data_IF_632459531778
#
_entry.id   IF_632459531778
#
_cell.length_a   1.000
_cell.length_b   1.000
_cell.length_c   1.000
_cell.angle_alpha   90.00
_cell.angle_beta   90.00
_cell.angle_gamma   90.00
#
_symmetry.space_group_name_H-M   'P 1'
#
loop_
_entity.id
_entity.type
_entity.pdbx_description
1 polymer ?
#
# COMPACT_ATOMS: atom_id res chain seq x y z
N UNK A 1 -2.97 -3.45 13.86
CA UNK A 1 -2.94 -2.51 14.46
C UNK A 1 -4.82 -1.40 13.85
N UNK A 2 -4.08 -1.44 12.17
CA UNK A 2 -5.64 -0.13 12.05
C UNK A 2 -6.59 -0.85 12.28
N UNK A 3 -6.73 -2.62 11.64
CA UNK A 3 -7.55 -2.99 11.30
C UNK A 3 -8.72 -3.37 13.04
N UNK A 4 -7.28 -3.58 13.85
CA UNK A 4 -7.74 -3.91 15.90
C UNK A 4 -8.32 -2.67 15.67
N UNK A 5 -7.94 -1.52 15.41
CA UNK A 5 -8.73 0.25 15.98
C UNK A 5 -9.70 0.38 15.35
N UNK A 6 -10.62 -0.57 14.18
CA UNK A 6 -11.08 -0.71 13.89
C UNK A 6 -11.50 0.44 12.47
N UNK A 7 -10.84 1.06 12.00
CA UNK A 7 -10.35 1.77 10.65
C UNK A 7 -10.22 1.28 9.74
N UNK A 8 -9.85 0.19 9.25
CA UNK A 8 -10.09 -0.50 8.15
C UNK A 8 -10.57 -2.21 9.03
N UNK A 9 -10.81 -2.92 7.49
CA UNK A 9 -10.78 -4.20 7.49
C UNK A 9 -9.87 -5.01 6.23
N UNK A 10 -9.74 -6.35 6.60
CA UNK A 10 -9.22 -6.94 5.43
C UNK A 10 -10.01 -6.97 3.72
N UNK A 11 -11.22 -7.11 4.56
CA UNK A 11 -12.28 -7.54 3.57
C UNK A 11 -12.80 -6.07 3.27
N UNK A 12 -12.12 -4.71 3.39
CA UNK A 12 -12.56 -3.91 2.84
C UNK A 12 -11.79 -3.84 1.06
N UNK A 13 -12.42 -3.31 0.25
CA UNK A 13 -12.11 -2.73 -1.31
C UNK A 13 -11.33 -1.67 -0.99
N UNK A 14 -10.14 -1.80 -1.74
CA UNK A 14 -8.95 -0.46 -1.59
C UNK A 14 -9.72 0.57 -2.33
N UNK A 15 -10.71 0.45 -3.31
CA UNK A 15 -11.26 1.32 -3.71
C UNK A 15 -12.49 2.39 -3.25
N UNK A 16 -12.78 1.81 -2.04
CA UNK A 16 -13.59 2.43 -1.11
C UNK A 16 -12.96 3.17 -0.13
N UNK A 17 -11.81 3.58 -0.21
CA UNK A 17 -10.92 4.98 0.43
C UNK A 17 -10.26 5.25 -0.56
N UNK A 18 -9.93 5.04 -1.76
CA UNK A 18 -9.03 4.79 -2.81
C UNK A 18 -9.30 5.13 -3.99
N UNK A 19 -10.67 5.74 -4.26
CA UNK A 19 -11.65 5.80 -5.43
C UNK A 19 -10.53 6.05 -6.96
N UNK A 20 -9.23 6.84 -6.96
CA UNK A 20 -8.46 6.16 -8.41
C UNK A 20 -7.76 5.40 -8.28
N UNK A 21 -7.98 4.42 -7.17
CA UNK A 21 -7.21 3.01 -7.09
C UNK A 21 -7.98 2.23 -8.02
N UNK A 22 -9.25 2.64 -8.59
CA UNK A 22 -10.58 1.68 -9.18
C UNK A 22 -10.08 1.12 -11.01
N UNK A 23 -8.89 2.07 -11.32
CA UNK A 23 -8.77 2.21 -12.84
C UNK A 23 -8.10 0.58 -13.08
N UNK A 24 -8.35 0.37 -14.32
CA UNK A 24 -7.19 -1.15 -14.97
C UNK A 24 -7.90 -2.35 -14.28
N UNK A 25 -9.56 -2.51 -13.86
CA UNK A 25 -10.19 -3.82 -13.59
C UNK A 25 -9.33 -4.40 -11.99
N UNK A 26 -8.99 -2.95 -11.21
CA UNK A 26 -8.63 -2.98 -9.50
C UNK A 26 -9.75 -2.79 -8.97
N UNK A 27 -11.00 -2.38 -9.08
CA UNK A 27 -12.14 -1.92 -8.22
C UNK A 27 -12.52 -2.98 -7.50
N UNK A 28 -12.13 -4.10 -7.29
CA UNK A 28 -12.76 -5.28 -6.59
C UNK A 28 -11.59 -5.59 -5.59
N UNK A 29 -10.35 -5.36 -5.98
CA UNK A 29 -8.82 -5.68 -5.31
C UNK A 29 -9.40 -5.28 -3.82
N UNK A 30 -9.32 -5.73 -2.66
CA UNK A 30 -9.18 -5.70 -1.26
C UNK A 30 -8.19 -5.74 -0.66
N UNK A 31 -7.58 -5.33 0.54
CA UNK A 31 -6.86 -5.05 1.71
C UNK A 31 -6.34 -6.17 1.66
N UNK A 32 -6.65 -7.46 2.19
CA UNK A 32 -6.08 -8.79 2.32
C UNK A 32 -5.75 -9.02 0.82
N UNK A 33 -6.29 -9.04 -0.23
CA UNK A 33 -5.19 -9.67 -1.33
C UNK A 33 -3.75 -9.06 -1.98
N UNK A 34 -3.84 -7.47 -1.58
CA UNK A 34 -2.43 -7.02 -1.03
C UNK A 34 -1.63 -7.87 -0.23
N UNK A 35 -1.98 -7.70 1.21
CA UNK A 35 -1.09 -8.04 2.19
C UNK A 35 -1.19 -9.94 1.57
N UNK A 36 -1.41 -10.49 0.90
CA UNK A 36 -1.55 -12.22 0.65
C UNK A 36 -0.52 -12.04 -0.90
N UNK A 37 -0.54 -11.24 -1.53
CA UNK A 37 0.41 -11.12 -2.53
C UNK A 37 -0.62 -11.47 -3.89
N UNK A 38 -1.83 -11.20 -3.62
CA UNK A 38 -2.98 -12.23 -4.72
C UNK A 38 -3.31 -10.73 -5.38
N UNK A 39 -3.24 -10.03 -5.41
CA UNK A 39 -3.69 -8.16 -6.06
C UNK A 39 -3.16 -8.35 -7.49
N UNK A 40 -2.29 -9.17 -7.85
CA UNK A 40 -1.93 -8.86 -9.11
C UNK A 40 -0.86 -7.79 -9.44
N UNK A 41 -0.23 -6.87 -8.57
CA UNK A 41 0.59 -5.87 -8.39
C UNK A 41 2.10 -6.18 -8.62
N UNK A 42 2.12 -7.26 -8.60
CA UNK A 42 3.37 -7.93 -8.30
C UNK A 42 4.49 -6.72 -9.06
N UNK A 43 4.46 -5.95 -10.16
CA UNK A 43 5.09 -5.29 -10.65
C UNK A 43 4.38 -3.88 -10.89
N UNK A 44 4.29 -2.49 -11.33
CA UNK A 44 4.04 -1.00 -11.61
C UNK A 44 4.37 -1.34 -12.81
N UNK A 45 3.44 -0.58 -13.78
CA UNK A 45 4.09 0.01 -14.88
C UNK A 45 4.72 1.17 -14.95
N UNK A 46 5.72 1.60 -16.28
CA UNK A 46 6.62 2.48 -16.53
C UNK A 46 7.86 2.90 -16.03
N UNK A 47 8.24 3.33 -15.92
CA UNK A 47 9.93 3.94 -15.49
C UNK A 47 9.36 4.72 -14.08
N UNK A 48 10.03 3.78 -13.26
CA UNK A 48 10.29 4.50 -11.75
C UNK A 48 11.37 4.79 -11.71
N UNK A 49 11.81 6.14 -11.55
CA UNK A 49 12.89 6.83 -10.94
C UNK A 49 13.10 6.76 -9.61
N UNK A 50 14.60 6.99 -9.04
CA UNK A 50 14.63 6.54 -7.11
C UNK A 50 14.26 7.85 -6.94
N UNK A 51 13.94 9.42 -7.38
CA UNK A 51 13.30 10.35 -6.92
C UNK A 51 11.61 10.12 -6.98
N UNK A 52 11.24 9.36 -7.72
CA UNK A 52 9.73 8.39 -7.98
C UNK A 52 9.28 7.87 -6.84
N UNK A 53 10.13 6.85 -6.60
CA UNK A 53 10.40 5.91 -5.92
C UNK A 53 10.48 6.23 -4.37
N UNK A 54 10.86 7.41 -4.05
CA UNK A 54 10.77 8.46 -2.51
C UNK A 54 9.51 9.42 -2.64
N UNK A 55 8.43 9.66 -4.00
CA UNK A 55 7.57 10.48 -3.53
C UNK A 55 6.45 9.62 -3.62
N UNK A 56 5.74 9.61 -2.37
CA UNK A 56 4.36 8.89 -2.36
C UNK A 56 3.59 9.57 -2.70
N UNK A 57 3.04 10.40 -3.84
CA UNK A 57 2.25 11.13 -4.76
C UNK A 57 2.36 10.61 -5.82
N UNK A 58 3.69 10.62 -6.66
CA UNK A 58 4.13 9.74 -7.67
C UNK A 58 3.59 8.62 -7.46
N UNK A 59 4.24 7.51 -6.26
CA UNK A 59 4.27 6.37 -6.26
C UNK A 59 2.53 5.63 -6.29
N UNK A 60 1.87 6.68 -5.83
CA UNK A 60 0.41 6.62 -5.64
C UNK A 60 -0.27 6.63 -7.22
N UNK A 61 0.19 7.55 -8.06
CA UNK A 61 -0.57 7.67 -9.68
C UNK A 61 0.69 6.96 -10.32
N UNK A 62 1.72 5.74 -10.24
CA UNK A 62 1.78 4.68 -10.81
C UNK A 62 0.92 3.47 -10.45
N UNK A 63 0.73 3.49 -9.17
CA UNK A 63 -0.32 2.12 -8.78
C UNK A 63 -1.63 2.56 -9.55
N UNK A 64 -2.23 3.82 -9.35
CA UNK A 64 -3.34 4.18 -9.75
C UNK A 64 -3.71 3.57 -11.46
N UNK A 65 -2.51 4.35 -12.15
CA UNK A 65 -2.55 3.57 -13.90
C UNK A 65 -2.27 1.90 -13.90
N UNK A 66 -1.04 1.31 -13.10
CA UNK A 66 -1.09 -0.08 -13.39
C UNK A 66 -2.03 -1.45 -13.59
N UNK A 67 -2.09 -1.83 -14.37
CA UNK A 67 -2.56 -3.17 -14.39
C UNK A 67 -2.35 -4.01 -13.89
N UNK A 68 -3.15 -4.85 -13.09
CA UNK A 68 -2.84 -6.14 -12.41
C UNK A 68 -1.92 -7.35 -13.73
N UNK A 69 -1.09 -7.91 -13.46
CA UNK A 69 -0.25 -9.00 -13.77
C UNK A 69 -1.36 -10.37 -14.37
N UNK A 70 -2.47 -10.64 -13.33
CA UNK A 70 -3.17 -11.38 -13.38
C UNK A 70 -4.67 -10.93 -12.78
N UNK A 71 -5.55 -12.17 -13.13
CA UNK A 71 -6.79 -11.41 -12.41
C UNK A 71 -6.36 -11.57 -10.95
N UNK A 72 -6.94 -10.40 -10.20
CA UNK A 72 -6.94 -10.26 -8.66
C UNK A 72 -7.53 -11.95 -7.61
N UNK A 73 -6.59 -12.15 -6.69
CA UNK A 73 -7.57 -13.86 -6.49
C UNK A 73 -7.15 -14.31 -6.93
N UNK A 74 -6.76 -14.77 -8.19
CA UNK A 74 -6.41 -15.91 -9.15
C UNK A 74 -4.50 -16.50 -9.03
N UNK A 75 -4.04 -15.76 -8.89
CA UNK A 75 -2.41 -16.10 -8.75
C UNK A 75 -1.85 -15.30 -7.04
N UNK A 76 -0.62 -16.00 -6.87
CA UNK A 76 0.26 -15.23 -6.08
C UNK A 76 1.31 -15.43 -6.52
N UNK A 77 2.08 -13.81 -6.63
CA UNK A 77 3.49 -13.53 -6.60
C UNK A 77 3.73 -12.17 -5.97
N UNK A 78 4.71 -12.46 -5.48
CA UNK A 78 5.42 -11.90 -4.13
C UNK A 78 6.12 -10.38 -4.87
N UNK A 79 5.37 -9.28 -4.41
CA UNK A 79 5.72 -7.89 -4.18
C UNK A 79 6.64 -7.32 -3.89
N UNK A 80 8.33 -7.85 -4.70
CA UNK A 80 9.10 -7.52 -3.51
C UNK A 80 9.30 -6.01 -4.03
N UNK A 81 8.95 -5.26 -4.65
CA UNK A 81 8.78 -3.80 -4.38
C UNK A 81 8.03 -3.02 -4.00
N UNK A 82 7.08 -3.55 -5.12
CA UNK A 82 5.47 -2.82 -5.18
C UNK A 82 4.61 -3.12 -3.62
N UNK A 83 4.74 -4.23 -2.82
CA UNK A 83 4.33 -4.35 -1.86
C UNK A 83 4.61 -2.35 -0.89
N UNK A 84 5.84 -2.71 -0.49
CA UNK A 84 5.57 -1.21 0.54
C UNK A 84 5.14 -0.10 -0.05
N UNK A 85 4.76 0.44 -1.25
CA UNK A 85 4.50 1.38 -1.91
C UNK A 85 2.76 1.06 -1.27
N UNK A 86 2.39 0.10 -1.59
CA UNK A 86 0.87 -0.40 -1.65
C UNK A 86 0.65 -0.29 -0.09
N UNK A 87 1.26 -0.95 0.67
CA UNK A 87 0.67 -0.71 2.21
C UNK A 87 1.13 0.98 2.54
N UNK A 88 1.82 1.60 2.33
CA UNK A 88 1.98 3.35 2.53
C UNK A 88 0.80 3.56 2.14
N UNK A 89 0.72 3.65 0.89
CA UNK A 89 -0.64 4.42 0.30
C UNK A 89 -2.05 4.04 1.20
N UNK A 90 -2.22 2.22 1.47
CA UNK A 90 -3.21 2.34 2.64
C UNK A 90 -3.26 2.60 3.67
N UNK A 91 -1.95 2.93 4.33
CA UNK A 91 -2.33 3.45 6.30
C UNK A 91 -2.39 4.87 5.88
N UNK A 92 -1.31 5.38 4.68
CA UNK A 92 -1.68 7.20 4.49
C UNK A 92 -3.10 7.42 4.72
N UNK A 93 -4.01 6.66 3.73
CA UNK A 93 -5.56 6.66 3.66
C UNK A 93 -6.81 6.13 4.78
N UNK A 94 -6.19 5.44 5.73
CA UNK A 94 -7.33 4.84 6.59
C UNK A 94 -6.38 5.27 8.02
N UNK A 95 -5.36 6.10 8.05
CA UNK A 95 -4.82 6.22 9.46
C UNK A 95 -5.28 7.76 10.14
N UNK A 96 -5.65 8.30 10.71
CA UNK A 96 -6.21 9.03 11.65
C UNK A 96 -5.56 10.45 10.87
N UNK A 97 -4.32 10.48 11.24
CA UNK A 97 -3.44 11.58 10.76
C UNK A 97 -2.87 11.29 9.83
N UNK A 98 -3.19 10.97 8.52
CA UNK A 98 -2.77 10.28 7.35
C UNK A 98 -1.21 10.30 6.86
N UNK A 99 -0.55 9.59 8.46
CA UNK A 99 1.01 9.41 8.43
C UNK A 99 1.29 8.42 7.48
N UNK A 100 2.30 8.50 6.86
CA UNK A 100 3.20 7.16 5.96
C UNK A 100 3.30 5.99 7.05
N UNK A 101 3.95 4.84 6.35
CA UNK A 101 3.99 3.30 7.11
C UNK A 101 5.26 3.96 8.20
N UNK A 102 6.21 4.60 7.58
CA UNK A 102 7.36 4.72 8.40
C UNK A 102 7.48 5.60 9.67
N UNK A 103 6.74 6.78 9.22
CA UNK A 103 6.34 7.56 10.86
C UNK A 103 4.93 7.13 11.72
N UNK A 104 4.22 6.09 11.03
CA UNK A 104 3.11 5.35 11.77
C UNK A 104 3.74 4.20 12.67
N UNK A 105 4.32 3.16 11.86
CA UNK A 105 6.03 2.61 12.67
C UNK A 105 6.05 3.24 13.80
N UNK A 106 7.03 4.30 13.58
CA UNK A 106 7.98 5.06 14.63
C UNK A 106 7.08 5.43 15.65
N UNK A 107 6.02 5.93 15.90
CA UNK A 107 5.09 6.81 16.88
C UNK A 107 4.12 5.44 17.47
N UNK A 108 3.87 4.68 16.55
CA UNK A 108 2.42 3.78 17.38
C UNK A 108 3.47 2.36 17.68
N UNK A 109 5.00 1.75 17.28
CA UNK A 109 5.83 0.92 17.88
C UNK A 109 7.07 1.71 18.60
N UNK A 110 7.85 1.51 17.56
CA UNK A 110 9.25 2.01 17.87
C UNK A 110 9.65 2.75 18.82
N UNK A 111 9.04 4.12 18.85
CA UNK A 111 9.24 4.75 20.27
C UNK A 111 8.66 4.29 21.51
N UNK A 112 7.49 3.74 21.66
CA UNK A 112 7.00 3.31 22.51
C UNK A 112 7.15 2.42 23.18
N UNK A 113 7.98 1.45 22.26
CA UNK A 113 8.85 0.53 23.01
C UNK A 113 10.24 0.43 23.31
N UNK A 114 11.13 1.79 22.57
CA UNK A 114 12.48 2.15 22.94
C UNK A 114 13.64 1.09 22.15
N UNK A 115 12.66 0.89 21.15
CA UNK A 115 13.28 0.53 19.44
C UNK A 115 13.72 1.31 18.81
N UNK A 116 15.04 1.16 18.24
CA UNK A 116 16.17 1.86 17.48
C UNK A 116 15.64 1.09 16.09
N UNK A 117 14.73 1.02 15.50
CA UNK A 117 14.42 0.23 14.31
C UNK A 117 13.85 1.09 13.33
N UNK A 118 14.08 1.43 11.79
CA UNK A 118 13.46 3.04 10.91
C UNK A 118 12.78 2.00 9.46
N UNK A 119 11.97 2.60 9.13
CA UNK A 119 10.94 2.26 7.97
C UNK A 119 10.79 3.20 7.03
N UNK A 120 11.80 3.31 6.12
CA UNK A 120 11.62 4.27 5.14
C UNK A 120 11.07 3.59 3.41
N UNK A 121 10.05 4.02 2.88
CA UNK A 121 9.98 3.43 1.97
C UNK A 121 9.42 4.53 1.02
N UNK A 122 8.76 5.92 1.60
CA UNK A 122 8.62 7.22 0.75
C UNK A 122 9.18 8.61 1.81
N UNK A 123 9.61 9.53 1.34
CA UNK A 123 9.27 10.60 1.85
C UNK A 123 8.31 11.22 2.35
#
# INVERSE_FOLDING_TARGET
>A
MLVDRGRLKYSDKISSFWPEFAKQGKENITVEMVLAHTSGLACLDGKISYEDACDHERMAKFIEESKPIWEPGKAVGYHALSYGWLVDQIIRRTDAKKRGIGQFFKEEIADKHGMFVALFITS
#
